data_IF_986962038943
#
_entry.id   IF_986962038943
#
_cell.length_a   1.000
_cell.length_b   1.000
_cell.length_c   1.000
_cell.angle_alpha   90.00
_cell.angle_beta   90.00
_cell.angle_gamma   90.00
#
_symmetry.space_group_name_H-M   'P 1'
#
loop_
_entity.id
_entity.type
_entity.pdbx_description
1 polymer ?
#
# COMPACT_ATOMS: atom_id res chain seq x y z
N UNK A 1 -8.87 36.26 6.84
CA UNK A 1 -8.98 34.76 7.23
C UNK A 1 -9.62 33.44 6.46
N UNK A 2 -10.69 34.48 5.60
CA UNK A 2 -11.68 33.54 4.50
C UNK A 2 -10.95 32.85 3.68
N UNK A 3 -9.96 33.46 3.08
CA UNK A 3 -8.73 33.27 2.08
C UNK A 3 -7.50 31.94 2.32
N UNK A 4 -7.30 32.03 3.73
CA UNK A 4 -6.97 31.02 4.26
C UNK A 4 -6.93 29.79 4.12
N UNK A 5 -8.49 30.28 4.83
CA UNK A 5 -9.24 28.74 4.70
C UNK A 5 -9.80 27.86 3.68
N UNK A 6 -10.11 28.75 3.15
CA UNK A 6 -10.58 28.48 1.52
C UNK A 6 -9.55 27.66 0.88
N UNK A 7 -8.66 28.25 0.37
CA UNK A 7 -6.79 27.73 0.22
C UNK A 7 -6.79 26.33 0.93
N UNK A 8 -6.74 26.74 2.22
CA UNK A 8 -6.98 24.95 2.75
C UNK A 8 -8.14 24.23 2.87
N UNK A 9 -9.01 24.22 2.42
CA UNK A 9 -10.15 23.35 1.87
C UNK A 9 -10.23 23.44 0.68
N UNK A 10 -9.38 23.82 0.06
CA UNK A 10 -9.17 23.46 -1.44
C UNK A 10 -7.92 22.35 -1.90
N UNK A 11 -6.51 22.81 -1.27
CA UNK A 11 -5.69 21.62 -0.69
C UNK A 11 -6.32 20.58 0.13
N UNK A 12 -7.16 20.73 0.70
CA UNK A 12 -7.86 19.45 1.76
C UNK A 12 -8.66 18.23 0.58
N UNK A 13 -9.33 19.27 -0.52
CA UNK A 13 -9.75 18.80 -1.12
C UNK A 13 -9.31 17.90 -2.32
N UNK A 14 -8.41 18.56 -2.54
CA UNK A 14 -7.32 18.10 -3.80
C UNK A 14 -6.09 17.20 -4.21
N UNK A 15 -5.30 17.61 -2.63
CA UNK A 15 -4.58 16.13 -2.14
C UNK A 15 -5.16 15.22 -1.77
N UNK A 16 -5.84 14.30 -2.33
CA UNK A 16 -5.83 12.99 -2.41
C UNK A 16 -4.87 12.28 -2.12
N UNK A 17 -4.20 11.48 -1.72
CA UNK A 17 -3.15 10.68 -1.75
C UNK A 17 -2.60 10.10 -3.42
N UNK A 18 -3.31 9.51 -3.82
CA UNK A 18 -3.32 9.66 -5.52
C UNK A 18 -3.13 10.48 -5.99
N UNK A 19 -3.45 12.01 -5.91
CA UNK A 19 -3.29 13.00 -6.77
C UNK A 19 -1.42 13.44 -6.62
N UNK A 20 -1.35 13.65 -5.21
CA UNK A 20 -0.11 13.38 -4.62
C UNK A 20 1.25 12.26 -5.17
N UNK A 21 0.80 11.59 -5.65
CA UNK A 21 1.39 10.40 -6.18
C UNK A 21 1.75 10.32 -7.85
N UNK A 22 0.86 11.54 -8.29
CA UNK A 22 0.54 11.19 -9.83
C UNK A 22 1.48 12.60 -10.16
N UNK A 23 1.58 13.64 -9.10
CA UNK A 23 2.63 14.62 -9.10
C UNK A 23 4.03 14.20 -8.90
N UNK A 24 4.14 13.48 -8.37
CA UNK A 24 5.65 13.30 -7.80
C UNK A 24 5.77 12.22 -8.93
N UNK A 25 5.38 11.28 -9.50
CA UNK A 25 6.03 10.37 -10.77
C UNK A 25 6.04 11.66 -11.62
N UNK A 26 5.07 12.77 -12.07
CA UNK A 26 5.25 13.46 -13.12
C UNK A 26 6.54 14.34 -12.91
N UNK A 27 6.92 14.77 -11.71
CA UNK A 27 7.80 15.41 -11.45
C UNK A 27 9.04 14.35 -11.58
N UNK A 28 9.18 13.16 -11.15
CA UNK A 28 10.54 12.52 -11.93
C UNK A 28 10.83 12.74 -13.32
N UNK A 29 9.48 12.08 -13.76
CA UNK A 29 10.19 11.81 -15.27
C UNK A 29 10.46 13.11 -15.75
N UNK A 30 9.70 14.37 -15.51
CA UNK A 30 10.66 15.64 -15.71
C UNK A 30 11.62 16.08 -15.44
N UNK A 31 12.35 15.18 -14.48
CA UNK A 31 13.86 16.12 -13.82
C UNK A 31 14.34 14.90 -14.20
N UNK A 32 14.21 13.70 -14.94
CA UNK A 32 15.13 12.55 -15.06
C UNK A 32 15.28 12.46 -16.52
N UNK A 33 14.47 13.72 -17.22
CA UNK A 33 14.85 14.30 -18.44
C UNK A 33 15.26 15.46 -18.73
N UNK A 34 15.75 16.60 -17.60
CA UNK A 34 15.92 17.68 -17.87
C UNK A 34 17.37 17.83 -18.02
N UNK A 35 18.20 19.03 -17.94
CA UNK A 35 19.94 18.87 -17.53
C UNK A 35 20.11 18.58 -16.58
N UNK A 36 18.92 18.91 -15.09
CA UNK A 36 19.26 17.98 -14.09
C UNK A 36 19.84 16.47 -13.63
N UNK A 37 18.91 15.59 -14.33
CA UNK A 37 19.13 14.49 -14.15
C UNK A 37 20.48 13.60 -13.59
N UNK A 38 21.60 14.01 -13.81
CA UNK A 38 22.71 13.29 -13.42
C UNK A 38 22.59 13.77 -11.69
N UNK A 39 21.91 15.24 -11.37
CA UNK A 39 22.21 15.59 -10.25
C UNK A 39 21.18 14.68 -9.45
N UNK A 40 19.57 14.36 -10.22
CA UNK A 40 19.16 13.68 -9.88
C UNK A 40 19.04 12.21 -9.30
N UNK A 41 20.08 11.33 -10.23
CA UNK A 41 20.16 9.88 -9.75
C UNK A 41 21.57 10.37 -9.17
N UNK A 42 22.44 11.03 -8.82
CA UNK A 42 23.50 10.85 -7.75
C UNK A 42 22.85 10.95 -6.77
N UNK A 43 21.79 11.50 -6.67
CA UNK A 43 21.28 11.98 -5.20
C UNK A 43 20.63 10.48 -4.41
N UNK A 44 20.42 9.47 -5.27
CA UNK A 44 19.91 8.50 -5.10
C UNK A 44 21.37 7.38 -4.56
N UNK A 45 21.75 7.70 -5.35
CA UNK A 45 23.23 6.95 -4.84
C UNK A 45 24.12 6.96 -4.03
N UNK A 46 23.67 8.22 -3.21
CA UNK A 46 24.40 8.32 -2.02
C UNK A 46 24.09 7.86 -0.91
N UNK A 47 25.37 7.21 0.19
CA UNK A 47 25.76 6.20 0.90
C UNK A 47 24.91 7.03 2.15
N UNK A 48 23.89 5.84 2.61
CA UNK A 48 23.49 6.62 4.05
C UNK A 48 24.30 5.63 5.47
N UNK A 49 24.94 6.07 6.19
CA UNK A 49 25.55 5.33 7.16
C UNK A 49 25.09 6.25 8.75
N UNK A 50 24.83 5.42 9.41
CA UNK A 50 24.62 5.94 11.16
C UNK A 50 25.72 4.70 12.05
N UNK A 51 26.56 5.32 11.85
CA UNK A 51 27.73 4.65 12.62
C UNK A 51 27.38 4.77 14.49
N UNK A 52 27.97 3.84 14.51
CA UNK A 52 28.01 3.92 16.20
C UNK A 52 29.54 2.75 16.26
N UNK A 53 30.88 3.51 16.53
CA UNK A 53 32.12 2.54 16.57
C UNK A 53 32.32 1.99 14.78
N UNK A 54 32.19 0.67 15.25
CA UNK A 54 32.47 0.00 14.02
C UNK A 54 30.78 -0.80 13.25
N UNK A 55 30.19 -0.21 14.23
CA UNK A 55 28.68 -0.50 14.04
C UNK A 55 27.67 0.25 12.81
N UNK A 56 28.14 -0.03 11.62
CA UNK A 56 26.48 0.89 10.88
C UNK A 56 25.03 0.10 10.31
N UNK A 57 24.32 0.83 11.24
CA UNK A 57 22.65 0.18 11.29
C UNK A 57 22.17 0.30 9.40
N UNK A 58 23.02 0.64 8.89
CA UNK A 58 22.35 1.08 7.59
C UNK A 58 23.32 0.05 6.86
N UNK A 59 23.74 -1.05 6.96
CA UNK A 59 24.51 -1.36 6.14
C UNK A 59 23.79 -2.96 5.62
N UNK A 60 23.99 -3.93 4.75
CA UNK A 60 23.81 -4.76 3.69
C UNK A 60 24.77 -5.22 3.47
N UNK A 61 25.57 -6.53 3.83
CA UNK A 61 26.34 -7.14 3.48
C UNK A 61 27.64 -6.56 3.22
N UNK A 62 27.57 -5.95 4.30
CA UNK A 62 28.96 -5.04 4.57
C UNK A 62 29.23 -3.69 3.79
N UNK A 63 28.58 -3.12 2.89
CA UNK A 63 28.35 -2.11 2.42
C UNK A 63 27.15 -1.08 2.64
N UNK A 64 27.70 0.20 2.95
CA UNK A 64 26.67 1.31 3.28
C UNK A 64 25.75 1.15 2.26
N UNK A 65 24.15 1.14 2.78
CA UNK A 65 22.70 1.21 1.76
C UNK A 65 23.14 2.61 1.38
N UNK A 66 22.63 2.66 -0.16
CA UNK A 66 22.06 4.14 -1.01
C UNK A 66 20.83 4.66 -0.38
N UNK A 67 20.79 5.95 -0.47
CA UNK A 67 19.32 6.50 -0.80
C UNK A 67 18.22 5.45 -1.05
N UNK A 68 18.40 5.16 -1.87
CA UNK A 68 17.33 4.17 -3.15
C UNK A 68 17.42 2.96 -2.45
N UNK A 69 18.40 2.37 -1.67
CA UNK A 69 17.80 1.09 -1.22
C UNK A 69 17.11 1.65 0.13
N UNK A 70 17.35 2.63 1.02
CA UNK A 70 16.75 2.95 1.85
C UNK A 70 15.31 3.16 1.80
N UNK A 71 15.00 3.88 0.72
CA UNK A 71 13.52 3.84 0.37
C UNK A 71 12.81 2.76 0.18
N UNK A 72 13.90 1.55 -0.70
CA UNK A 72 13.29 0.47 -1.42
C UNK A 72 12.91 -0.32 -0.06
N UNK A 73 13.91 -0.80 0.85
CA UNK A 73 13.97 -1.91 2.17
C UNK A 73 13.25 -1.08 3.21
N UNK A 74 13.75 0.04 3.58
CA UNK A 74 13.04 0.67 5.09
C UNK A 74 11.96 0.91 4.67
N UNK A 75 11.37 1.79 3.42
CA UNK A 75 9.91 2.70 3.95
C UNK A 75 9.40 1.75 3.14
N UNK A 76 9.34 1.13 2.10
CA UNK A 76 8.94 -0.23 2.03
C UNK A 76 8.13 -0.98 2.82
N UNK A 77 9.37 -1.59 3.90
CA UNK A 77 8.60 -2.66 4.94
C UNK A 77 7.66 -1.90 5.66
N UNK A 78 7.50 0.31 6.16
CA UNK A 78 6.59 0.34 6.58
C UNK A 78 4.85 -0.03 5.82
N UNK A 79 5.37 0.50 4.20
CA UNK A 79 3.56 0.15 3.55
C UNK A 79 3.40 -1.09 3.72
N UNK A 80 4.33 -2.07 3.66
CA UNK A 80 4.11 -3.73 3.60
C UNK A 80 3.52 -3.74 5.23
N UNK A 81 4.15 -3.26 6.19
CA UNK A 81 3.55 -3.23 8.06
C UNK A 81 2.15 -2.72 7.56
N UNK A 82 1.73 -1.55 6.97
CA UNK A 82 0.41 -1.38 6.90
C UNK A 82 -0.68 -1.72 5.96
N UNK A 83 -0.36 -3.08 5.15
CA UNK A 83 -0.44 -3.73 4.45
C UNK A 83 -1.13 -5.06 4.83
N UNK A 84 -0.06 -5.31 6.07
CA UNK A 84 -0.02 -6.56 6.39
C UNK A 84 -1.05 -6.05 8.03
N UNK A 85 -1.45 -4.44 8.71
CA UNK A 85 -2.80 -4.10 9.02
C UNK A 85 -3.89 -4.44 8.56
N UNK A 86 -4.02 -3.95 7.26
CA UNK A 86 -5.17 -4.21 6.67
C UNK A 86 -5.67 -5.66 6.21
N UNK A 87 -4.75 -6.32 6.07
CA UNK A 87 -5.24 -7.56 5.57
C UNK A 87 -5.47 -8.48 7.09
N UNK A 88 -5.18 -8.03 8.20
CA UNK A 88 -5.16 -8.46 9.56
C UNK A 88 -6.75 -8.61 9.98
N UNK A 89 -6.99 -6.99 9.54
CA UNK A 89 -8.51 -6.29 9.57
C UNK A 89 -9.77 -6.93 8.60
N UNK A 90 -9.15 -6.99 7.60
CA UNK A 90 -10.24 -7.45 6.61
C UNK A 90 -10.37 -8.90 7.04
N UNK A 91 -9.70 -9.88 7.54
CA UNK A 91 -9.60 -11.44 7.63
C UNK A 91 -10.27 -11.11 9.15
N UNK A 92 -10.36 -10.19 10.01
CA UNK A 92 -11.41 -10.22 11.45
C UNK A 92 -12.29 -9.88 11.39
N UNK A 93 -12.49 -8.99 10.59
CA UNK A 93 -13.82 -7.72 10.53
C UNK A 93 -14.16 -8.02 9.53
N UNK A 94 -13.54 -7.75 7.79
CA UNK A 94 -13.62 -7.15 7.11
C UNK A 94 -14.44 -8.40 5.89
N UNK A 95 -14.50 -8.11 4.68
CA UNK A 95 -15.21 -8.95 3.68
C UNK A 95 -14.50 -10.43 3.22
N UNK A 96 -13.47 -10.58 4.65
CA UNK A 96 -12.39 -11.98 4.26
C UNK A 96 -12.51 -12.52 4.85
N UNK A 97 -13.58 -12.45 6.31
CA UNK A 97 -14.37 -12.48 7.41
C UNK A 97 -15.30 -14.14 6.97
N UNK A 98 -16.44 -13.81 5.96
CA UNK A 98 -17.05 -14.89 5.78
C UNK A 98 -16.49 -15.48 4.28
N UNK A 99 -15.93 -16.42 4.01
CA UNK A 99 -16.38 -17.72 2.22
C UNK A 99 -16.60 -17.11 1.88
N UNK A 100 -17.87 -17.07 1.75
CA UNK A 100 -18.85 -16.95 1.13
C UNK A 100 -19.05 -14.99 0.30
N UNK A 101 -18.15 -14.17 1.12
CA UNK A 101 -18.67 -13.13 -0.02
C UNK A 101 -16.65 -13.00 -0.65
N UNK A 102 -15.75 -13.67 0.44
CA UNK A 102 -14.42 -13.38 -0.06
C UNK A 102 -13.97 -13.87 -1.23
N UNK A 103 -15.13 -15.10 -1.50
CA UNK A 103 -14.94 -16.33 -2.90
C UNK A 103 -14.71 -15.53 -4.01
N UNK A 104 -15.22 -14.54 -4.51
CA UNK A 104 -15.53 -13.94 -5.52
C UNK A 104 -14.21 -13.23 -5.89
N UNK A 105 -13.61 -12.03 -4.89
CA UNK A 105 -12.35 -11.06 -5.06
C UNK A 105 -11.11 -12.42 -4.88
N UNK A 106 -11.08 -13.13 -3.74
CA UNK A 106 -9.74 -14.44 -4.45
C UNK A 106 -9.88 -14.90 -5.14
N UNK A 107 -10.63 -15.79 -6.02
CA UNK A 107 -10.49 -16.30 -7.22
C UNK A 107 -10.09 -15.25 -7.97
N UNK A 108 -10.61 -14.43 -8.20
CA UNK A 108 -10.80 -13.07 -9.38
C UNK A 108 -8.97 -13.03 -9.08
N UNK A 109 -8.20 -12.52 -7.66
CA UNK A 109 -7.33 -12.70 -7.82
C UNK A 109 -6.53 -13.52 -8.22
N UNK A 110 -6.90 -14.91 -7.44
CA UNK A 110 -5.65 -15.87 -8.26
C UNK A 110 -5.67 -15.71 -9.99
N UNK A 111 -6.61 -15.23 -10.29
CA UNK A 111 -6.62 -15.31 -12.09
C UNK A 111 -5.74 -14.27 -12.40
N UNK A 112 -6.15 -13.08 -11.79
CA UNK A 112 -5.78 -11.97 -11.93
C UNK A 112 -3.82 -11.65 -11.45
N UNK A 113 -3.85 -12.65 -10.86
CA UNK A 113 -2.00 -13.27 -11.25
C UNK A 113 -1.57 -13.99 -11.96
N UNK A 114 -1.71 -15.43 -11.90
CA UNK A 114 -1.58 -16.10 -12.42
C UNK A 114 -1.75 -15.83 -13.76
N UNK A 115 -2.54 -15.38 -14.50
CA UNK A 115 -2.58 -15.28 -15.98
C UNK A 115 -1.79 -14.39 -16.39
N UNK A 116 -1.20 -12.79 -16.13
CA UNK A 116 -0.49 -12.03 -16.05
C UNK A 116 0.90 -13.03 -16.15
N UNK A 117 1.57 -13.58 -14.90
CA UNK A 117 2.34 -14.65 -15.00
C UNK A 117 2.29 -15.33 -16.35
N UNK A 118 1.81 -16.11 -16.69
CA UNK A 118 1.73 -17.21 -17.72
C UNK A 118 1.83 -15.98 -19.33
N UNK A 119 0.99 -15.14 -19.30
CA UNK A 119 1.29 -14.21 -20.52
C UNK A 119 2.95 -13.61 -20.48
N UNK A 120 3.07 -12.94 -19.52
CA UNK A 120 4.60 -12.93 -19.53
C UNK A 120 5.92 -13.62 -19.83
N UNK A 121 5.82 -14.87 -19.25
CA UNK A 121 6.26 -15.99 -19.57
C UNK A 121 6.67 -16.93 -21.24
N UNK A 122 5.05 -16.62 -21.75
CA UNK A 122 4.81 -16.70 -23.08
C UNK A 122 5.64 -16.16 -23.99
N UNK A 123 5.49 -14.53 -23.77
CA UNK A 123 6.18 -13.27 -24.23
C UNK A 123 7.80 -13.72 -24.24
N UNK A 124 8.00 -14.15 -22.88
CA UNK A 124 9.88 -14.32 -22.41
C UNK A 124 10.12 -15.34 -22.71
N UNK A 125 9.44 -16.60 -23.53
CA UNK A 125 10.33 -17.17 -23.96
C UNK A 125 11.44 -17.62 -24.13
N UNK A 126 13.26 -18.04 -23.67
CA UNK A 126 14.06 -17.74 -23.58
C UNK A 126 14.76 -16.81 -24.39
N UNK A 127 14.23 -15.87 -23.31
CA UNK A 127 14.84 -14.58 -22.90
C UNK A 127 15.18 -14.68 -20.68
N UNK A 128 16.80 -13.82 -20.90
CA UNK A 128 17.05 -13.76 -19.55
C UNK A 128 16.33 -13.12 -18.67
N UNK A 129 15.11 -12.38 -18.82
CA UNK A 129 13.85 -11.26 -18.19
C UNK A 129 13.01 -12.32 -17.54
N UNK A 130 13.33 -13.37 -17.75
CA UNK A 130 11.72 -14.20 -16.67
C UNK A 130 11.85 -13.63 -15.47
N UNK A 131 13.16 -13.83 -14.50
CA UNK A 131 13.00 -13.40 -13.50
C UNK A 131 11.55 -11.84 -13.09
N UNK A 132 11.91 -11.41 -14.28
CA UNK A 132 10.36 -9.96 -14.09
C UNK A 132 8.99 -10.61 -14.21
N UNK A 133 8.85 -11.89 -14.39
CA UNK A 133 7.42 -12.60 -14.12
C UNK A 133 6.55 -12.56 -13.30
N UNK A 134 6.68 -11.81 -12.04
CA UNK A 134 5.89 -11.40 -11.35
C UNK A 134 5.67 -10.26 -11.26
N UNK A 135 6.31 -9.14 -12.21
CA UNK A 135 6.33 -8.06 -12.36
C UNK A 135 4.74 -7.43 -12.72
N UNK A 136 4.02 -8.21 -13.56
CA UNK A 136 2.48 -7.84 -14.24
C UNK A 136 1.65 -8.40 -12.94
N UNK A 137 1.80 -9.53 -12.22
CA UNK A 137 0.95 -9.56 -10.98
C UNK A 137 0.14 -8.70 -10.06
N UNK A 138 0.88 -7.86 -9.88
CA UNK A 138 0.64 -6.39 -8.61
C UNK A 138 -1.02 -5.81 -8.92
N UNK A 139 -1.51 -5.37 -7.93
CA UNK A 139 -2.20 -4.32 -8.63
C UNK A 139 -1.82 -3.13 -7.68
N UNK A 140 -1.99 -1.22 -7.67
CA UNK A 140 -1.57 -0.35 -7.19
C UNK A 140 -3.20 0.07 -6.51
N UNK A 141 -3.62 -0.54 -5.39
CA UNK A 141 -4.97 -0.04 -4.53
C UNK A 141 -5.08 1.42 -4.85
N UNK A 142 -4.24 2.09 -4.36
CA UNK A 142 -4.11 3.45 -3.97
C UNK A 142 -4.12 4.08 -5.39
N UNK A 143 -3.80 3.88 -6.34
CA UNK A 143 -4.22 4.66 -8.01
C UNK A 143 -5.75 3.98 -8.26
N UNK A 144 -5.71 2.83 -8.29
CA UNK A 144 -6.89 2.11 -8.24
C UNK A 144 -8.47 2.74 -8.01
N UNK A 145 -8.12 2.63 -6.48
CA UNK A 145 -9.65 3.51 -5.90
C UNK A 145 -9.00 5.07 -6.11
N UNK A 146 -8.33 5.70 -6.14
CA UNK A 146 -8.16 6.99 -7.12
C UNK A 146 -9.02 7.22 -8.20
N UNK A 147 -8.87 6.39 -9.48
CA UNK A 147 -9.56 6.31 -10.41
C UNK A 147 -11.17 6.02 -10.38
N UNK A 148 -11.50 5.66 -9.43
CA UNK A 148 -12.61 5.45 -8.88
C UNK A 148 -13.13 6.68 -8.17
N UNK A 149 -13.16 6.93 -7.11
CA UNK A 149 -13.21 7.94 -6.80
C UNK A 149 -13.62 9.25 -7.54
N UNK A 150 -12.32 9.54 -8.55
CA UNK A 150 -13.26 10.24 -9.99
C UNK A 150 -14.70 10.58 -10.07
N UNK A 151 -15.04 8.90 -10.29
CA UNK A 151 -16.22 8.85 -10.87
C UNK A 151 -17.36 9.08 -9.46
N UNK A 152 -17.23 9.36 -8.25
CA UNK A 152 -18.01 9.74 -7.34
C UNK A 152 -18.90 8.74 -7.13
N UNK A 153 -20.06 8.99 -6.58
CA UNK A 153 -21.24 8.16 -6.36
C UNK A 153 -21.61 7.50 -7.40
N UNK A 154 -21.43 7.47 -8.29
CA UNK A 154 -21.61 6.89 -9.22
C UNK A 154 -21.65 5.30 -9.24
N UNK A 155 -20.43 4.55 -8.58
CA UNK A 155 -19.89 3.49 -8.48
C UNK A 155 -20.35 2.83 -7.27
N UNK A 156 -21.38 1.51 -7.96
CA UNK A 156 -21.83 0.86 -6.67
C UNK A 156 -20.30 0.58 -5.46
N UNK A 157 -21.34 0.55 -3.87
CA UNK A 157 -20.27 0.54 -3.09
C UNK A 157 -19.72 -0.81 -3.37
N UNK A 158 -20.10 -2.15 -3.43
CA UNK A 158 -19.81 -3.11 -4.04
C UNK A 158 -18.96 -3.65 -4.82
N UNK A 159 -18.60 -2.74 -5.80
CA UNK A 159 -17.85 -2.67 -6.64
C UNK A 159 -16.54 -2.10 -6.25
N UNK A 160 -16.13 -0.93 -5.56
CA UNK A 160 -15.28 -0.70 -4.35
C UNK A 160 -14.74 -1.99 -3.99
N UNK A 161 -15.69 -2.55 -2.98
CA UNK A 161 -15.38 -3.40 -2.29
C UNK A 161 -14.78 -4.69 -2.66
N UNK A 162 -15.21 -4.83 -3.96
CA UNK A 162 -14.79 -6.00 -5.05
C UNK A 162 -13.41 -5.68 -5.33
N UNK A 163 -12.75 -4.51 -5.93
CA UNK A 163 -12.05 -3.95 -5.83
C UNK A 163 -10.72 -4.12 -4.48
N UNK A 164 -11.15 -3.69 -3.42
CA UNK A 164 -10.49 -3.32 -2.91
C UNK A 164 -9.73 -4.74 -2.02
N UNK A 165 -11.10 -5.56 -1.95
CA UNK A 165 -10.82 -7.11 -0.96
C UNK A 165 -10.20 -7.93 -2.43
N UNK A 166 -10.24 -7.44 -3.79
CA UNK A 166 -8.78 -8.34 -4.96
C UNK A 166 -7.77 -7.33 -4.62
N UNK A 167 -7.52 -6.29 -4.43
CA UNK A 167 -5.83 -6.10 -4.24
C UNK A 167 -5.78 -6.23 -2.95
N UNK A 168 -6.41 -6.71 -2.00
CA UNK A 168 -6.01 -7.30 -0.48
C UNK A 168 -5.39 -8.32 -1.05
N UNK A 169 -6.00 -9.31 -1.83
CA UNK A 169 -5.47 -10.57 -1.92
C UNK A 169 -4.65 -10.93 -2.66
N UNK A 170 -4.38 -10.40 -4.23
CA UNK A 170 -3.13 -9.63 -4.80
C UNK A 170 -1.78 -9.46 -3.96
N UNK A 171 -2.19 -8.91 -2.90
CA UNK A 171 -1.08 -8.01 -1.65
C UNK A 171 -0.53 -9.26 -1.57
N UNK A 172 -1.27 -10.14 -0.69
CA UNK A 172 -0.69 -11.38 0.16
C UNK A 172 -0.26 -12.86 -1.06
N UNK A 173 -0.60 -12.49 -2.14
CA UNK A 173 -0.12 -13.56 -3.22
C UNK A 173 1.31 -12.68 -3.95
N UNK A 174 1.58 -11.31 -3.72
CA UNK A 174 2.80 -10.62 -3.91
C UNK A 174 3.64 -10.68 -3.21
N UNK A 175 3.27 -10.65 -1.46
CA UNK A 175 4.30 -10.96 -0.10
C UNK A 175 4.90 -12.39 -0.06
N UNK A 176 4.18 -13.40 -0.74
CA UNK A 176 3.78 -14.78 -0.78
C UNK A 176 5.40 -14.86 -2.33
N UNK A 177 5.00 -14.52 -3.37
CA UNK A 177 5.96 -14.63 -4.31
C UNK A 177 7.67 -13.57 -3.83
N UNK A 178 7.14 -12.57 -3.32
CA UNK A 178 8.33 -11.93 -2.89
C UNK A 178 9.37 -12.91 -1.96
N UNK A 179 8.53 -13.45 -0.88
CA UNK A 179 9.36 -14.42 -0.16
C UNK A 179 9.67 -15.56 -0.73
N UNK A 180 9.30 -16.17 -1.48
CA UNK A 180 9.64 -17.77 -2.01
C UNK A 180 10.85 -17.48 -3.49
N UNK A 181 10.42 -16.02 -4.06
CA UNK A 181 11.47 -16.12 -5.11
C UNK A 181 12.67 -15.48 -5.07
N UNK A 182 12.37 -14.32 -4.05
CA UNK A 182 13.52 -12.99 -4.10
C UNK A 182 14.25 -13.13 -2.80
N UNK A 183 14.34 -14.99 -2.44
CA UNK A 183 14.84 -14.57 -1.12
C UNK A 183 16.23 -14.75 -1.73
N UNK A 184 17.56 -14.23 -1.00
CA UNK A 184 19.12 -15.16 -1.50
C UNK A 184 19.39 -15.80 -0.14
N UNK A 185 20.84 -16.12 -0.14
CA UNK A 185 21.49 -16.91 0.81
C UNK A 185 20.85 -16.72 2.26
N UNK A 186 20.05 -17.74 2.50
CA UNK A 186 18.97 -17.72 3.85
C UNK A 186 20.39 -17.79 4.90
N UNK A 187 20.21 -16.71 5.84
CA UNK A 187 21.17 -17.23 7.46
C UNK A 187 20.33 -17.80 8.20
N UNK A 188 20.51 -19.07 8.99
CA UNK A 188 19.39 -19.20 9.58
C UNK A 188 19.92 -19.03 11.43
N UNK A 189 21.24 -18.17 11.73
CA UNK A 189 21.12 -17.96 12.37
C UNK A 189 20.00 -15.94 12.76
N UNK A 190 20.32 -15.27 12.07
CA UNK A 190 20.18 -14.34 11.54
C UNK A 190 18.32 -14.37 12.07
N UNK A 191 17.79 -15.78 11.15
CA UNK A 191 16.04 -15.91 11.51
C UNK A 191 15.78 -16.94 12.86
N UNK A 192 16.70 -17.34 13.65
CA UNK A 192 16.35 -17.61 14.52
C UNK A 192 16.29 -16.86 15.82
N UNK A 193 17.11 -15.51 15.95
CA UNK A 193 17.40 -14.24 16.60
C UNK A 193 15.91 -13.37 16.17
N UNK A 194 15.71 -13.36 15.33
CA UNK A 194 13.99 -12.98 14.44
C UNK A 194 13.21 -13.48 15.43
N UNK A 195 12.93 -14.67 14.98
CA UNK A 195 12.09 -16.20 15.85
C UNK A 195 11.88 -15.63 17.44
N UNK A 196 12.98 -15.49 18.01
CA UNK A 196 13.01 -14.89 19.17
C UNK A 196 12.31 -13.54 19.90
N UNK A 197 12.64 -12.31 18.91
CA UNK A 197 11.72 -11.20 18.80
C UNK A 197 10.54 -11.55 18.22
N UNK A 198 9.84 -11.99 17.31
CA UNK A 198 8.59 -12.72 17.10
C UNK A 198 7.71 -12.91 18.44
N UNK A 199 8.36 -14.24 19.54
CA UNK A 199 7.64 -14.31 20.45
C UNK A 199 7.63 -13.38 21.34
N UNK A 200 8.38 -12.71 21.47
CA UNK A 200 8.43 -11.67 22.93
C UNK A 200 7.40 -10.36 22.09
N UNK A 201 7.18 -10.06 20.68
CA UNK A 201 6.01 -9.20 20.37
C UNK A 201 4.75 -10.06 20.26
N UNK A 202 4.37 -11.63 20.31
CA UNK A 202 3.31 -11.94 20.33
C UNK A 202 2.79 -12.14 21.79
N UNK A 203 3.95 -12.52 22.63
CA UNK A 203 3.92 -12.67 24.02
C UNK A 203 2.83 -11.48 24.85
N UNK A 204 3.80 -10.05 24.18
CA UNK A 204 3.78 -8.46 24.82
C UNK A 204 2.19 -8.62 23.95
N UNK A 205 1.51 -9.08 22.81
CA UNK A 205 0.40 -8.72 22.62
C UNK A 205 -0.43 -8.94 23.34
N UNK A 206 -0.33 -10.79 23.76
CA UNK A 206 -1.20 -11.30 24.76
C UNK A 206 -0.97 -10.45 26.16
N UNK A 207 -0.11 -10.18 26.50
CA UNK A 207 0.04 -9.67 27.85
C UNK A 207 -0.73 -8.42 27.92
N UNK A 208 -1.15 -7.93 26.79
CA UNK A 208 -2.09 -6.64 26.99
C UNK A 208 -1.04 -5.35 26.62
N UNK A 209 0.25 -5.59 26.17
CA UNK A 209 0.71 -4.38 25.63
C UNK A 209 0.44 -3.60 24.45
N UNK A 210 -0.22 -2.11 24.73
CA UNK A 210 -0.77 -1.52 23.71
C UNK A 210 0.16 -0.17 22.98
N UNK A 211 1.57 -0.34 23.66
CA UNK A 211 2.65 0.37 23.26
C UNK A 211 3.06 0.38 22.26
N UNK A 212 2.33 1.71 20.58
CA UNK A 212 2.98 1.51 19.74
C UNK A 212 4.56 1.81 19.41
N UNK A 213 5.07 1.98 20.56
CA UNK A 213 6.44 2.22 20.49
C UNK A 213 7.06 0.94 20.70
N UNK A 214 6.65 0.19 21.46
CA UNK A 214 7.27 -1.43 21.97
C UNK A 214 6.89 -2.51 20.35
N UNK A 215 5.80 -1.99 19.61
CA UNK A 215 6.00 -2.65 18.40
C UNK A 215 6.87 -1.80 17.53
N UNK A 216 6.97 -1.10 17.36
CA UNK A 216 7.57 -0.02 16.34
C UNK A 216 9.36 -0.30 16.22
N UNK A 217 10.23 -0.04 17.80
CA UNK A 217 11.36 -0.42 17.91
C UNK A 217 11.69 -2.41 18.28
N UNK A 218 10.84 -2.83 17.97
CA UNK A 218 10.73 -4.13 18.06
C UNK A 218 11.08 -4.73 16.59
N UNK A 219 10.07 -4.02 15.88
CA UNK A 219 9.49 -4.44 14.25
C UNK A 219 10.62 -3.97 13.73
N UNK A 220 11.20 -2.77 14.38
CA UNK A 220 12.90 -2.16 13.29
C UNK A 220 13.73 -3.28 13.51
N UNK A 221 13.75 -4.05 14.84
CA UNK A 221 14.92 -4.89 15.16
C UNK A 221 14.87 -5.82 14.58
N UNK A 222 13.38 -6.58 14.12
CA UNK A 222 12.86 -7.50 13.04
C UNK A 222 13.26 -6.98 11.64
N UNK A 223 12.97 -6.13 11.31
CA UNK A 223 13.50 -5.91 10.03
C UNK A 223 15.02 -5.34 9.74
N UNK A 224 15.64 -4.98 10.33
CA UNK A 224 17.06 -5.40 10.51
C UNK A 224 17.68 -6.62 10.80
N UNK A 225 17.55 -7.79 11.30
CA UNK A 225 17.32 -9.17 11.24
C UNK A 225 17.09 -9.65 9.64
N UNK A 226 16.04 -9.00 9.21
CA UNK A 226 15.55 -9.60 8.24
C UNK A 226 16.53 -9.34 6.90
N UNK A 227 16.73 -7.94 6.60
CA UNK A 227 17.62 -7.13 6.25
C UNK A 227 19.36 -8.12 5.61
N UNK A 228 20.07 -8.90 7.05
CA UNK A 228 20.58 -9.75 7.01
C UNK A 228 20.25 -11.11 7.12
N UNK A 229 19.26 -11.42 7.21
CA UNK A 229 19.10 -12.85 7.00
C UNK A 229 19.10 -13.28 5.51
N UNK A 230 18.82 -12.76 4.39
CA UNK A 230 18.68 -12.92 3.22
C UNK A 230 17.07 -13.15 2.36
N UNK A 231 16.14 -12.98 3.32
CA UNK A 231 15.03 -12.89 2.99
C UNK A 231 14.68 -11.60 2.58
N UNK A 232 13.75 -11.21 1.88
CA UNK A 232 13.60 -9.76 1.62
C UNK A 232 13.28 -8.64 3.29
N UNK A 233 13.23 -7.61 3.16
CA UNK A 233 13.05 -7.27 4.70
C UNK A 233 11.71 -6.64 4.48
N UNK A 234 11.22 -6.65 3.87
CA UNK A 234 9.75 -5.69 3.36
C UNK A 234 8.45 -7.15 4.25
N UNK A 235 8.93 -7.88 4.48
CA UNK A 235 8.01 -9.39 5.07
C UNK A 235 8.10 -8.88 6.75
N UNK A 236 9.10 -8.99 6.90
CA UNK A 236 9.19 -8.76 8.34
C UNK A 236 8.50 -7.10 8.86
N UNK A 237 7.96 -6.29 7.93
CA UNK A 237 6.63 -5.66 8.19
C UNK A 237 5.56 -6.31 8.32
N UNK A 238 4.99 -7.46 7.20
CA UNK A 238 3.89 -7.84 7.69
C UNK A 238 3.72 -8.71 8.49
N UNK A 239 4.78 -9.56 8.83
CA UNK A 239 4.71 -10.55 9.95
C UNK A 239 4.66 -9.56 11.07
N UNK A 240 5.26 -8.56 11.14
CA UNK A 240 5.44 -8.05 12.79
C UNK A 240 3.43 -6.92 13.06
N UNK A 241 2.88 -6.71 12.24
CA UNK A 241 1.45 -6.11 11.79
C UNK A 241 0.86 -7.59 12.60
N UNK A 242 1.16 -9.02 11.87
CA UNK A 242 0.29 -9.89 11.98
C UNK A 242 0.65 -10.08 14.07
N UNK A 243 1.38 -9.70 14.74
CA UNK A 243 1.76 -9.37 16.09
C UNK A 243 0.59 -8.56 16.53
N UNK A 244 0.58 -7.23 16.25
CA UNK A 244 -0.38 -6.76 16.69
C UNK A 244 -1.90 -6.73 16.98
N UNK A 245 -2.06 -6.74 18.63
CA UNK A 245 -3.33 -6.75 19.10
C UNK A 245 -4.57 -6.04 18.22
N UNK A 246 -5.66 -6.92 17.94
CA UNK A 246 -7.35 -6.38 17.48
C UNK A 246 -7.92 -6.50 18.36
N UNK A 247 -8.08 -6.23 19.34
CA UNK A 247 -9.04 -6.55 20.45
C UNK A 247 -8.75 -4.99 21.60
N UNK A 248 -9.93 -4.30 21.43
CA UNK A 248 -9.68 -2.95 22.14
C UNK A 248 -9.39 -3.17 23.73
N UNK A 249 -8.68 -2.52 23.94
CA UNK A 249 -8.40 -2.40 26.02
C UNK A 249 -9.82 -2.34 26.85
N UNK A 250 -10.78 -1.57 26.34
CA UNK A 250 -11.78 -1.18 27.04
C UNK A 250 -13.16 -1.74 26.08
N UNK A 251 -13.80 -2.20 26.55
CA UNK A 251 -15.24 -3.04 26.10
C UNK A 251 -16.14 -1.43 25.73
N UNK A 252 -16.68 -1.34 24.61
CA UNK A 252 -17.51 -0.42 23.96
C UNK A 252 -18.69 -0.08 25.09
N UNK A 253 -19.32 -1.12 25.95
CA UNK A 253 -20.14 -0.63 27.03
C UNK A 253 -19.56 -0.26 28.29
N UNK A 254 -18.32 -0.43 28.80
CA UNK A 254 -17.58 0.40 29.44
C UNK A 254 -17.25 1.85 28.98
N UNK A 255 -16.86 1.96 27.79
CA UNK A 255 -16.42 3.50 27.36
C UNK A 255 -17.54 4.22 27.24
N UNK A 256 -19.23 3.51 27.07
CA UNK A 256 -20.28 4.43 27.20
C UNK A 256 -20.60 5.00 28.59
N UNK A 257 -20.50 4.19 29.34
CA UNK A 257 -20.89 4.77 30.78
C UNK A 257 -19.80 5.54 31.27
N UNK A 258 -18.01 5.13 31.19
CA UNK A 258 -17.46 6.99 31.28
C UNK A 258 -17.27 7.56 31.18
N UNK A 259 -18.03 7.18 29.57
CA UNK A 259 -18.10 9.15 28.53
C UNK A 259 -19.30 9.52 29.27
N UNK A 260 -20.41 9.09 29.83
CA UNK A 260 -21.71 9.36 29.80
C UNK A 260 -21.28 9.70 31.69
N UNK A 261 -20.61 9.42 32.38
CA UNK A 261 -20.19 9.73 33.83
C UNK A 261 -19.55 10.97 33.92
N UNK A 262 -18.47 10.82 32.83
CA UNK A 262 -17.57 12.17 32.76
C UNK A 262 -18.47 13.41 32.38
N UNK A 263 -18.84 12.99 31.48
CA UNK A 263 -20.20 14.32 31.00
C UNK A 263 -20.73 14.79 31.97
N UNK A 264 -21.93 13.54 32.81
CA UNK A 264 -22.90 13.76 34.14
C UNK A 264 -21.72 15.07 35.39
N UNK A 265 -20.88 14.62 35.07
CA UNK A 265 -19.71 14.98 36.66
C UNK A 265 -18.92 16.31 35.50
N UNK A 266 -18.72 16.83 34.76
CA UNK A 266 -18.27 17.70 34.19
C UNK A 266 -18.06 19.34 34.82
N UNK A 267 -17.39 19.29 35.27
CA UNK A 267 -17.13 20.94 36.47
C UNK A 267 -17.72 21.55 35.73
N UNK A 268 -19.20 22.54 36.27
CA UNK A 268 -19.75 23.29 35.74
C UNK A 268 -19.22 24.90 36.46
N UNK A 269 -18.22 25.63 36.12
CA UNK A 269 -18.33 26.99 36.90
C UNK A 269 -19.33 27.63 36.77
N UNK A 270 -19.59 27.86 38.05
CA UNK A 270 -20.71 28.79 38.18
C UNK A 270 -20.22 30.02 37.59
N UNK A 271 -20.48 31.10 36.55
CA UNK A 271 -20.39 31.77 36.21
C UNK A 271 -20.66 33.40 37.08
N UNK A 272 -19.79 33.16 38.18
CA UNK A 272 -20.02 34.95 38.93
C UNK A 272 -19.71 35.98 37.67
N UNK A 273 -20.35 36.59 37.30
CA UNK A 273 -19.86 38.19 36.76
C UNK A 273 -19.22 37.75 35.05
N UNK A 274 -19.90 39.03 34.73
CA UNK A 274 -19.57 39.25 33.39
C UNK A 274 -18.33 39.11 32.39
N UNK A 275 -17.76 38.28 32.09
CA UNK A 275 -16.59 37.98 31.25
C UNK A 275 -16.56 36.62 30.77
N UNK A 276 -16.36 36.74 29.48
CA UNK A 276 -16.21 35.52 28.75
C UNK A 276 -14.92 35.21 28.51
N UNK A 277 -13.91 35.19 29.58
CA UNK A 277 -12.86 34.70 29.48
C UNK A 277 -12.03 33.85 30.64
N UNK A 278 -12.53 33.39 30.74
CA UNK A 278 -11.51 31.90 31.13
C UNK A 278 -10.49 31.37 30.03
N UNK A 279 -9.84 31.78 29.66
CA UNK A 279 -8.86 31.98 29.03
C UNK A 279 -7.80 30.13 28.95
N UNK A 280 -8.11 29.61 30.55
CA UNK A 280 -7.69 28.55 30.52
C UNK A 280 -8.79 27.62 31.55
N UNK A 281 -8.56 26.23 31.05
CA UNK A 281 -9.81 25.20 31.90
C UNK A 281 -9.15 24.75 33.17
N UNK A 282 -10.23 24.60 34.44
CA UNK A 282 -9.30 24.26 35.75
C UNK A 282 -8.98 23.24 35.66
N UNK A 283 -8.78 22.69 36.57
CA UNK A 283 -7.92 21.30 36.90
C UNK A 283 -8.48 20.21 36.57
N UNK A 284 -9.79 20.10 37.16
CA UNK A 284 -11.02 19.33 37.50
C UNK A 284 -11.98 19.16 35.87
N UNK A 285 -11.53 20.33 35.27
CA UNK A 285 -11.92 20.50 33.57
C UNK A 285 -11.20 19.19 32.96
N UNK A 286 -9.77 19.38 33.09
CA UNK A 286 -8.57 19.29 32.54
C UNK A 286 -8.26 17.82 32.98
N UNK A 287 -8.81 17.44 33.91
CA UNK A 287 -8.85 15.59 34.80
C UNK A 287 -9.79 14.88 34.10
N UNK A 288 -11.06 15.68 33.72
CA UNK A 288 -12.61 15.22 32.84
C UNK A 288 -11.92 14.67 31.77
N UNK A 289 -11.53 15.96 30.60
CA UNK A 289 -11.19 15.83 29.38
C UNK A 289 -9.98 14.37 29.07
N UNK A 290 -9.02 14.60 30.08
CA UNK A 290 -7.69 13.41 29.87
C UNK A 290 -8.61 11.92 30.13
N UNK A 291 -9.46 12.13 30.75
CA UNK A 291 -10.29 10.56 31.76
C UNK A 291 -11.04 10.52 30.34
N UNK A 292 -11.38 11.28 29.53
CA UNK A 292 -12.64 10.62 27.91
C UNK A 292 -11.18 10.80 26.99
N UNK A 293 -10.01 11.08 26.71
CA UNK A 293 -9.25 10.82 25.96
C UNK A 293 -8.56 9.22 26.24
N UNK A 294 -8.28 8.88 27.48
CA UNK A 294 -7.68 8.11 27.96
C UNK A 294 -8.81 6.56 27.60
N UNK A 295 -10.55 6.96 27.53
CA UNK A 295 -11.45 6.19 27.24
C UNK A 295 -11.11 6.31 26.45
N UNK A 296 -11.32 6.85 24.79
CA UNK A 296 -11.40 7.22 23.68
C UNK A 296 -10.00 6.08 23.10
N UNK A 297 -8.84 6.29 23.73
CA UNK A 297 -7.78 6.03 23.30
C UNK A 297 -7.37 4.43 23.76
N UNK A 298 -8.29 3.85 23.82
CA UNK A 298 -8.87 2.55 24.71
C UNK A 298 -9.46 1.63 24.24
N UNK A 299 -10.41 2.51 23.71
CA UNK A 299 -11.65 1.52 22.86
C UNK A 299 -11.32 1.33 21.62
N UNK A 300 -9.93 2.26 20.97
CA UNK A 300 -10.04 1.77 20.15
C UNK A 300 -9.22 0.73 19.81
N UNK A 301 -8.81 -0.26 18.71
CA UNK A 301 -7.99 -1.27 18.83
C UNK A 301 -6.46 -0.92 18.46
N UNK A 302 -5.39 -1.36 19.41
CA UNK A 302 -4.10 -0.88 19.01
C UNK A 302 -3.64 -1.16 17.14
N UNK A 303 -4.59 -2.38 16.58
CA UNK A 303 -4.30 -2.30 14.76
C UNK A 303 -5.23 -1.13 13.82
N UNK A 304 -6.36 -0.98 14.84
CA UNK A 304 -7.11 0.29 13.86
C UNK A 304 -6.41 1.60 14.07
N UNK A 305 -5.90 1.80 15.49
CA UNK A 305 -5.63 2.77 15.33
C UNK A 305 -4.03 3.22 15.06
N UNK A 306 -3.57 2.49 14.95
CA UNK A 306 -1.61 1.77 14.12
C UNK A 306 -2.01 2.03 12.67
N UNK A 307 -3.07 1.71 11.95
CA UNK A 307 -3.19 1.81 10.19
C UNK A 307 -4.21 3.42 10.33
N UNK A 308 -4.76 4.18 10.94
CA UNK A 308 -5.16 5.24 10.85
C UNK A 308 -4.21 5.85 10.47
N UNK A 309 -3.09 6.25 11.90
CA UNK A 309 -1.69 6.58 11.97
C UNK A 309 -0.72 6.57 10.68
N UNK A 310 -0.97 5.74 10.25
CA UNK A 310 0.19 5.22 9.03
C UNK A 310 -0.74 5.56 7.67
N UNK A 311 -2.08 5.13 7.57
CA UNK A 311 -2.56 5.69 6.22
C UNK A 311 -2.19 6.59 5.84
N UNK A 312 -2.18 8.38 6.49
CA UNK A 312 -1.60 9.88 6.06
C UNK A 312 -0.25 9.51 5.96
N UNK A 313 0.43 9.20 6.65
CA UNK A 313 2.21 9.05 6.28
C UNK A 313 2.65 7.98 4.66
N UNK A 314 1.64 7.23 4.38
CA UNK A 314 1.93 6.14 3.45
C UNK A 314 1.50 6.95 2.53
N UNK A 315 0.42 7.13 2.58
CA UNK A 315 0.03 7.75 1.16
C UNK A 315 0.48 9.08 0.66
N UNK A 316 0.96 9.84 1.71
CA UNK A 316 1.47 11.26 1.25
C UNK A 316 2.90 11.36 1.42
N UNK A 317 3.32 10.31 1.88
CA UNK A 317 4.90 10.66 2.29
C UNK A 317 5.87 9.45 1.47
N UNK A 318 5.61 8.52 1.85
CA UNK A 318 5.67 6.80 1.34
C UNK A 318 5.89 6.64 0.48
N UNK A 319 4.48 6.15 -0.27
CA UNK A 319 4.63 6.06 -1.39
C UNK A 319 4.79 7.51 -2.69
N UNK A 320 4.56 8.59 -2.65
CA UNK A 320 4.91 9.44 -2.97
C UNK A 320 6.06 9.37 -3.52
N UNK A 321 7.38 9.54 -2.01
CA UNK A 321 8.74 9.27 -2.56
C UNK A 321 9.34 7.71 -2.41
N UNK A 322 8.72 7.20 -3.04
CA UNK A 322 8.85 5.90 -3.47
C UNK A 322 8.65 5.95 -5.02
N UNK A 323 7.74 6.39 -5.67
CA UNK A 323 7.41 6.75 -6.82
C UNK A 323 8.44 7.79 -7.56
N UNK A 324 8.73 8.89 -6.61
CA UNK A 324 9.70 9.60 -7.19
C UNK A 324 11.13 9.28 -7.52
N UNK A 325 11.15 8.60 -6.73
CA UNK A 325 12.75 7.98 -6.54
C UNK A 325 12.75 6.72 -7.85
N UNK A 326 11.61 6.07 -7.87
CA UNK A 326 11.92 4.94 -9.11
C UNK A 326 10.99 5.20 -10.38
N UNK A 327 10.02 6.20 -10.72
CA UNK A 327 9.66 6.45 -11.75
C UNK A 327 10.37 7.08 -12.78
N UNK A 328 11.65 7.71 -12.33
CA UNK A 328 12.46 8.67 -13.24
C UNK A 328 13.19 7.65 -14.20
N UNK A 329 12.30 7.76 -15.29
CA UNK A 329 12.70 6.84 -17.11
C UNK A 329 13.08 8.31 -17.79
N UNK A 330 14.72 8.07 -18.08
CA UNK A 330 14.91 8.37 -19.05
C UNK A 330 15.30 7.88 -20.24
N UNK A 331 14.52 9.00 -21.32
CA UNK A 331 13.70 8.95 -22.59
C UNK A 331 14.83 9.04 -23.66
N UNK A 332 16.15 9.56 -23.21
CA UNK A 332 17.30 9.99 -24.59
C UNK A 332 18.05 8.26 -24.11
N UNK A 333 17.78 8.14 -25.72
CA UNK A 333 18.15 6.75 -26.40
C UNK A 333 17.51 5.52 -25.95
N UNK A 334 16.31 5.96 -25.86
CA UNK A 334 15.22 4.82 -25.80
C UNK A 334 14.31 4.87 -27.12
N UNK A 335 14.13 3.74 -27.62
CA UNK A 335 13.70 4.05 -29.10
C UNK A 335 12.49 3.55 -28.85
N UNK A 336 11.08 4.22 -29.93
CA UNK A 336 9.92 4.27 -29.40
C UNK A 336 9.24 2.44 -29.74
N UNK A 337 10.28 1.83 -30.80
CA UNK A 337 10.13 0.56 -31.14
C UNK A 337 10.08 -0.26 -29.63
N UNK A 338 10.86 -0.02 -28.82
CA UNK A 338 11.44 -0.81 -27.76
C UNK A 338 10.07 -0.78 -26.80
N UNK A 339 8.83 0.46 -26.78
CA UNK A 339 8.05 -0.35 -26.20
C UNK A 339 6.68 -1.44 -26.01
N UNK A 340 7.24 -1.83 -27.74
CA UNK A 340 6.52 -2.77 -27.67
C UNK A 340 7.65 -4.10 -28.37
N UNK A 341 8.65 -4.32 -27.81
CA UNK A 341 9.56 -5.39 -27.96
C UNK A 341 10.14 -6.04 -26.11
N UNK A 342 10.70 -6.95 -26.24
CA UNK A 342 11.23 -7.50 -24.96
C UNK A 342 10.49 -7.29 -23.53
N UNK A 343 10.87 -7.26 -22.70
CA UNK A 343 10.36 -6.85 -21.43
C UNK A 343 9.18 -5.80 -21.00
N UNK A 344 9.65 -4.99 -22.24
CA UNK A 344 8.46 -3.66 -22.16
C UNK A 344 7.07 -4.19 -22.75
N UNK A 345 7.19 -4.69 -23.89
CA UNK A 345 5.93 -5.78 -23.81
C UNK A 345 5.27 -6.21 -23.41
N UNK A 346 6.02 -7.30 -22.38
CA UNK A 346 5.80 -8.55 -21.73
C UNK A 346 5.09 -7.86 -20.52
N UNK A 347 5.38 -7.08 -20.18
CA UNK A 347 5.20 -6.32 -18.84
C UNK A 347 3.49 -5.37 -19.32
N UNK A 348 3.38 -4.59 -19.88
CA UNK A 348 2.43 -3.95 -20.79
C UNK A 348 1.21 -5.29 -20.86
N UNK A 349 1.41 -6.14 -21.87
CA UNK A 349 0.66 -7.12 -22.04
C UNK A 349 0.07 -7.55 -20.82
N UNK A 350 0.98 -8.32 -20.29
CA UNK A 350 0.49 -8.35 -18.84
C UNK A 350 -0.15 -7.86 -18.26
N UNK A 351 0.07 -6.46 -17.71
CA UNK A 351 -0.99 -5.52 -17.19
C UNK A 351 -2.10 -5.09 -17.51
N UNK A 352 -2.41 -4.38 -18.81
CA UNK A 352 -3.80 -4.39 -19.64
C UNK A 352 -4.21 -5.93 -19.80
N UNK A 353 -3.96 -6.69 -20.40
CA UNK A 353 -4.41 -7.85 -21.03
C UNK A 353 -4.23 -8.98 -20.28
N UNK A 354 -3.84 -9.34 -19.33
CA UNK A 354 -3.18 -10.71 -18.34
C UNK A 354 -4.41 -10.39 -16.97
N UNK A 355 -3.80 -9.24 -16.37
CA UNK A 355 -5.12 -8.86 -15.16
C UNK A 355 -6.27 -8.84 -15.77
N UNK A 356 -6.89 -7.73 -16.68
CA UNK A 356 -7.65 -8.04 -17.47
C UNK A 356 -9.16 -9.40 -17.35
N UNK A 357 -8.28 -10.00 -17.95
CA UNK A 357 -8.74 -11.48 -18.61
C UNK A 357 -8.60 -12.09 -17.47
N UNK A 358 -7.79 -12.19 -16.66
CA UNK A 358 -7.60 -13.12 -15.93
C UNK A 358 -8.59 -12.53 -14.66
N UNK A 359 -8.76 -11.76 -14.02
CA UNK A 359 -9.75 -11.17 -13.31
C UNK A 359 -11.13 -11.18 -13.40
N UNK A 360 -11.55 -11.09 -15.01
CA UNK A 360 -12.68 -10.67 -15.23
C UNK A 360 -12.97 -12.41 -15.54
N UNK A 361 -12.07 -13.17 -16.01
CA UNK A 361 -12.60 -14.64 -16.93
C UNK A 361 -13.17 -15.01 -15.70
N UNK A 362 -11.92 -15.43 -14.46
CA UNK A 362 -11.86 -16.20 -12.89
C UNK A 362 -13.42 -15.58 -12.39
N UNK A 363 -13.79 -14.51 -12.24
CA UNK A 363 -15.03 -13.98 -12.12
C UNK A 363 -16.49 -14.42 -12.77
N UNK A 364 -16.55 -14.46 -13.84
CA UNK A 364 -16.99 -14.59 -14.92
C UNK A 364 -17.52 -16.36 -14.66
N UNK A 365 -16.67 -16.81 -14.47
CA UNK A 365 -16.59 -18.43 -14.36
C UNK A 365 -17.15 -19.04 -13.00
N UNK A 366 -16.86 -18.20 -11.96
CA UNK A 366 -17.03 -18.67 -10.83
C UNK A 366 -18.61 -18.47 -10.79
N UNK A 367 -19.31 -16.59 -10.78
CA UNK A 367 -20.54 -16.61 -11.12
C UNK A 367 -21.56 -17.49 -11.85
N UNK A 368 -21.08 -17.89 -13.43
CA UNK A 368 -21.64 -18.35 -14.34
C UNK A 368 -21.53 -19.70 -13.48
N UNK A 369 -21.14 -20.53 -12.87
CA UNK A 369 -20.82 -22.01 -12.12
C UNK A 369 -22.50 -21.71 -10.85
N UNK A 370 -22.79 -20.32 -10.64
CA UNK A 370 -23.42 -19.80 -9.60
C UNK A 370 -23.39 -20.61 -8.32
N UNK A 371 -21.62 -20.20 -8.04
CA UNK A 371 -20.84 -20.90 -6.96
C UNK A 371 -21.28 -19.35 -5.80
N UNK A 372 -20.89 -18.20 -6.42
CA UNK A 372 -21.00 -16.83 -5.53
C UNK A 372 -22.00 -15.93 -6.35
N UNK A 373 -22.99 -15.04 -5.95
CA UNK A 373 -23.51 -14.11 -6.66
C UNK A 373 -23.02 -12.74 -7.35
N UNK A 374 -23.25 -12.64 -8.50
CA UNK A 374 -22.74 -11.34 -8.60
C UNK A 374 -23.01 -9.95 -7.89
N UNK A 375 -21.51 -9.13 -7.62
CA UNK A 375 -21.67 -7.58 -7.03
C UNK A 375 -23.08 -7.06 -7.17
N UNK A 376 -23.76 -6.82 -5.65
CA UNK A 376 -24.89 -6.03 -5.93
C UNK A 376 -24.66 -4.84 -6.80
N UNK A 377 -25.93 -4.36 -7.66
CA UNK A 377 -26.13 -3.33 -8.33
C UNK A 377 -25.08 -3.49 -9.54
N UNK A 378 -24.78 -4.63 -9.85
CA UNK A 378 -22.98 -4.72 -11.14
C UNK A 378 -23.61 -5.21 -11.91
N UNK A 379 -22.73 -4.87 -13.19
CA UNK A 379 -23.37 -5.75 -14.40
C UNK A 379 -21.86 -6.08 -14.65
N UNK A 380 -22.53 -7.14 -15.94
CA UNK A 380 -21.01 -7.89 -16.37
C UNK A 380 -20.50 -6.31 -16.88
N UNK A 381 -20.98 -5.35 -17.66
CA UNK A 381 -19.98 -4.52 -17.73
C UNK A 381 -19.26 -3.23 -16.81
N UNK A 382 -19.96 -3.64 -15.97
CA UNK A 382 -19.23 -2.87 -14.49
C UNK A 382 -18.20 -3.26 -14.12
N UNK A 383 -18.01 -5.06 -13.74
CA UNK A 383 -17.31 -5.70 -13.60
C UNK A 383 -16.21 -6.00 -14.77
N UNK A 384 -16.03 -5.63 -16.04
CA UNK A 384 -15.15 -5.86 -16.75
C UNK A 384 -14.48 -4.58 -16.44
N UNK A 385 -15.24 -3.78 -16.60
CA UNK A 385 -14.41 -2.17 -16.67
C UNK A 385 -13.71 -2.11 -15.29
N UNK A 386 -13.70 -2.65 -14.21
CA UNK A 386 -13.39 -2.48 -13.13
C UNK A 386 -11.45 -3.65 -12.89
N UNK A 387 -12.48 -5.07 -13.71
CA UNK A 387 -11.02 -5.04 -14.06
C UNK A 387 -10.04 -5.41 -14.85
N UNK A 388 -10.36 -4.09 -15.68
CA UNK A 388 -9.11 -3.07 -16.49
C UNK A 388 -8.57 -2.56 -15.42
N UNK A 389 -9.22 -1.77 -14.62
CA UNK A 389 -8.19 -1.32 -13.41
C UNK A 389 -7.52 -1.73 -12.82
N UNK A 390 -7.74 -3.28 -12.64
CA UNK A 390 -6.73 -4.09 -11.76
C UNK A 390 -5.61 -4.11 -12.41
N UNK A 391 -5.52 -3.69 -13.67
CA UNK A 391 -4.10 -3.53 -14.20
C UNK A 391 -3.29 -2.67 -14.41
N UNK A 392 -3.94 -1.58 -12.89
CA UNK A 392 -2.52 -0.48 -12.44
C UNK A 392 -1.91 -0.97 -11.75
N UNK A 393 -0.37 -1.47 -11.99
CA UNK A 393 0.61 -2.17 -11.21
C UNK A 393 0.99 -1.37 -10.15
N UNK A 394 1.48 -0.22 -11.23
CA UNK A 394 2.69 0.94 -10.95
C UNK A 394 3.46 1.07 -9.93
N UNK A 395 2.90 1.65 -8.69
CA UNK A 395 4.09 1.36 -7.28
C UNK A 395 4.32 0.08 -7.07
N UNK A 396 3.26 -1.32 -6.84
CA UNK A 396 4.10 -2.56 -6.87
C UNK A 396 4.93 -3.22 -7.79
N UNK A 397 4.53 -2.66 -8.64
CA UNK A 397 5.12 -3.39 -10.04
C UNK A 397 6.47 -2.79 -9.99
N UNK A 398 6.53 -1.89 -9.99
CA UNK A 398 7.65 -0.58 -10.14
C UNK A 398 8.86 -1.43 -8.98
N UNK A 399 8.47 -1.80 -7.42
CA UNK A 399 9.12 -2.36 -6.53
C UNK A 399 9.29 -3.81 -6.56
N UNK A 400 8.61 -4.51 -7.15
CA UNK A 400 9.32 -6.03 -7.70
C UNK A 400 10.05 -6.04 -9.16
N UNK A 401 9.94 -5.14 -10.28
CA UNK A 401 11.08 -4.58 -11.19
C UNK A 401 12.31 -4.14 -10.07
N UNK A 402 11.98 -3.63 -9.40
CA UNK A 402 13.82 -3.48 -8.50
C UNK A 402 13.96 -4.70 -8.03
N UNK A 403 13.44 -5.57 -7.55
CA UNK A 403 13.96 -6.72 -6.73
C UNK A 403 14.03 -7.62 -7.76
N UNK A 404 13.60 -7.43 -9.23
CA UNK A 404 13.67 -8.52 -10.38
C UNK A 404 15.20 -8.21 -10.82
N UNK A 405 15.73 -7.08 -10.81
CA UNK A 405 16.88 -6.44 -11.97
C UNK A 405 17.79 -5.79 -11.40
N UNK A 406 17.44 -4.98 -10.13
CA UNK A 406 18.42 -3.71 -9.33
C UNK A 406 19.64 -4.37 -8.69
N UNK A 407 19.61 -5.53 -8.95
CA UNK A 407 20.93 -6.32 -8.43
C UNK A 407 22.01 -7.40 -9.09
N UNK A 408 21.72 -6.98 -10.53
CA UNK A 408 21.80 -7.66 -11.73
C UNK A 408 23.02 -6.99 -12.65
N UNK A 409 23.48 -5.84 -12.01
CA UNK A 409 24.70 -5.18 -12.48
C UNK A 409 24.11 -4.75 -14.03
N UNK A 410 24.92 -3.85 -14.90
CA UNK A 410 24.73 -3.10 -16.15
C UNK A 410 23.33 -3.68 -17.16
N UNK A 411 23.43 -4.87 -16.87
CA UNK A 411 22.60 -5.66 -18.24
C UNK A 411 20.83 -5.17 -16.90
N UNK A 412 21.00 -5.67 -15.72
CA UNK A 412 19.82 -5.36 -14.67
C UNK A 412 19.55 -3.99 -14.84
N UNK A 413 20.36 -2.99 -15.16
CA UNK A 413 19.89 -1.89 -15.40
C UNK A 413 19.16 -1.60 -16.74
N UNK A 414 19.57 -2.04 -17.67
CA UNK A 414 18.59 -1.62 -18.95
C UNK A 414 17.46 -2.51 -18.65
N UNK A 415 17.34 -4.13 -18.23
CA UNK A 415 16.23 -4.69 -18.51
C UNK A 415 15.62 -3.77 -17.02
N UNK A 416 15.38 -3.24 -16.29
CA UNK A 416 14.60 -2.56 -14.85
C UNK A 416 14.46 -1.27 -15.93
N UNK A 417 15.11 -0.37 -16.43
CA UNK A 417 14.42 0.63 -17.38
C UNK A 417 13.30 0.16 -18.07
N UNK A 418 13.58 -0.76 -19.48
CA UNK A 418 12.49 -1.22 -20.03
C UNK A 418 11.47 -1.68 -19.21
N UNK A 419 11.70 -2.48 -18.26
CA UNK A 419 10.64 -2.64 -16.98
C UNK A 419 9.54 -1.57 -16.75
N UNK A 420 10.52 -0.17 -15.75
CA UNK A 420 9.54 0.62 -15.32
C UNK A 420 8.70 1.19 -16.88
N UNK A 421 9.25 1.44 -17.87
CA UNK A 421 8.49 1.82 -19.07
C UNK A 421 7.03 0.90 -19.72
N UNK A 422 7.22 -0.25 -19.56
CA UNK A 422 6.27 -1.17 -19.40
C UNK A 422 5.17 -0.89 -18.34
N UNK A 423 5.83 -1.11 -17.20
CA UNK A 423 5.06 -0.54 -15.97
C UNK A 423 3.90 0.77 -15.93
N UNK A 424 4.72 2.01 -16.44
CA UNK A 424 4.46 3.32 -16.52
C UNK A 424 3.00 3.11 -17.91
N UNK A 425 3.42 2.64 -18.96
CA UNK A 425 2.34 2.21 -19.48
C UNK A 425 1.27 1.66 -19.68
N UNK A 426 1.70 0.77 -19.19
CA UNK A 426 0.69 -0.59 -18.99
C UNK A 426 -0.69 0.20 -17.65
N UNK A 427 -0.37 0.64 -16.99
CA UNK A 427 -0.91 1.44 -15.75
C UNK A 427 -1.41 2.54 -16.55
N UNK A 428 -0.80 3.41 -16.89
CA UNK A 428 -1.54 4.65 -17.76
C UNK A 428 -2.98 3.87 -18.48
N UNK A 429 -2.81 2.85 -19.41
CA UNK A 429 -3.59 3.19 -20.41
C UNK A 429 -4.31 1.90 -19.66
N UNK A 430 -4.55 1.23 -18.56
CA UNK A 430 -5.55 0.75 -17.26
C UNK A 430 -6.53 1.42 -17.02
N UNK A 431 -5.63 2.64 -16.06
CA UNK A 431 -6.32 3.69 -15.91
C UNK A 431 -7.43 3.99 -16.71
N UNK A 432 -6.89 4.89 -17.75
CA UNK A 432 -7.88 5.82 -18.62
C UNK A 432 -8.83 4.83 -18.81
N UNK A 433 -8.12 3.17 -20.05
CA UNK A 433 -9.53 2.85 -20.36
C UNK A 433 -10.67 2.39 -19.39
N UNK A 434 -10.02 1.99 -17.78
CA UNK A 434 -11.17 1.85 -16.87
C UNK A 434 -11.93 2.80 -16.62
N UNK A 435 -11.45 3.86 -16.63
CA UNK A 435 -11.77 5.04 -16.38
C UNK A 435 -12.80 5.27 -17.80
N UNK A 436 -12.57 5.59 -18.68
CA UNK A 436 -13.60 5.43 -19.89
C UNK A 436 -15.14 4.49 -20.06
N UNK A 437 -14.48 3.06 -19.77
CA UNK A 437 -15.42 2.27 -19.76
C UNK A 437 -16.68 2.44 -18.33
N UNK A 438 -15.67 2.97 -17.20
CA UNK A 438 -16.46 3.12 -16.68
C UNK A 438 -17.65 3.84 -16.54
N UNK A 439 -17.09 5.08 -16.93
CA UNK A 439 -17.95 6.52 -16.85
C UNK A 439 -19.46 6.64 -18.08
N UNK A 440 -18.64 5.34 -19.33
CA UNK A 440 -19.68 4.70 -20.27
C UNK A 440 -20.63 3.56 -19.72
N UNK A 441 -20.58 2.77 -18.45
CA UNK A 441 -21.28 1.63 -18.37
C UNK A 441 -22.10 1.92 -17.31
N UNK A 442 -21.48 2.67 -16.53
CA UNK A 442 -22.27 3.35 -14.81
C UNK A 442 -23.28 3.77 -15.19
N UNK A 443 -24.77 4.10 -14.45
CA UNK A 443 -25.78 4.72 -14.55
C UNK A 443 -25.14 6.24 -14.91
N UNK A 444 -25.71 6.88 -14.86
CA UNK A 444 -25.76 8.97 -14.69
C UNK A 444 -26.58 8.74 -13.75
N UNK A 445 -26.01 10.11 -13.29
CA UNK A 445 -26.43 10.62 -12.29
C UNK A 445 -27.84 10.90 -12.43
N UNK A 446 -29.28 10.63 -12.43
CA UNK A 446 -30.56 11.53 -12.22
C UNK A 446 -30.22 12.39 -11.09
N UNK A 447 -29.92 13.90 -11.86
CA UNK A 447 -30.17 14.89 -10.97
C UNK A 447 -31.21 15.00 -10.41
N UNK A 448 -31.62 14.69 -8.83
CA UNK A 448 -32.92 15.04 -8.47
C UNK A 448 -33.22 16.34 -7.90
N UNK A 449 -33.86 17.26 -8.91
CA UNK A 449 -34.26 18.00 -8.91
C UNK A 449 -34.68 18.67 -7.22
#
# INVERSE_FOLDING_TARGET
MDSLYAIKKSIKNYASGGNVLIVATLLAFIIANSPIADMYFSWWAQPISLQLGDFNLFSHNGHPMTVMEFINDALMAIFFFSIGLEIKREVLVGELTSIKQALLPIVAAIGGMVIPVLLFMYIGRGSDFLRGSAIPMATDIAFSLGVLAMLGKRVPISLKIFLTTLAVVDDIGGILVIAIFYSSHISVTYLFYAAGIFLILWLGGRAGINSKMFYFILGGVVWFLFLNSGIHPTIAGVLVAFCIPAKPVLATTRFISTIRDEIANFPQEQFHGDSDSSIMLSKDQINCLKSIESASDKVISPLQDLEDTLHPVINYLIIPLFAFANAGIVLSGIELSSLFTGISLAVFVGLLFGKFVGIFFSSWLIIKLKIVPMPTHSTWKSLASVSVLGGIGFTVSLFIANLSFGNMGPEGIELLEHAKLGIVMGSLVSGILGYILLNLFLPKQQEVE
#
